data_IF_446981375568
#
_entry.id   IF_446981375568
#
_cell.length_a   1.000
_cell.length_b   1.000
_cell.length_c   1.000
_cell.angle_alpha   90.00
_cell.angle_beta   90.00
_cell.angle_gamma   90.00
#
_symmetry.space_group_name_H-M   'P 1'
#
loop_
_entity.id
_entity.type
_entity.pdbx_description
1 polymer ?
#
# COMPACT_ATOMS: atom_id res chain seq x y z
N UNK A 1 -15.67 -15.82 -4.64
CA UNK A 1 -15.01 -17.50 -5.15
C UNK A 1 -13.96 -17.78 -4.18
N UNK A 2 -14.31 -19.08 -3.67
CA UNK A 2 -13.41 -20.15 -2.83
C UNK A 2 -12.40 -20.44 -3.40
N UNK A 3 -11.61 -19.83 -3.64
CA UNK A 3 -10.12 -20.49 -4.28
C UNK A 3 -9.30 -21.26 -2.88
N UNK A 4 -9.62 -22.57 -3.53
CA UNK A 4 -9.00 -23.93 -2.74
C UNK A 4 -7.60 -23.77 -2.99
N UNK A 5 -6.53 -22.62 -2.37
CA UNK A 5 -5.12 -22.80 -2.32
C UNK A 5 -5.23 -24.20 -1.77
N UNK A 6 -4.20 -24.87 -2.33
CA UNK A 6 -3.59 -26.30 -1.11
C UNK A 6 -3.04 -25.50 -0.10
N UNK A 7 -3.27 -25.92 0.82
CA UNK A 7 -2.21 -25.29 2.26
C UNK A 7 -0.89 -25.31 2.35
N UNK A 8 0.27 -25.02 1.05
CA UNK A 8 1.53 -25.63 1.12
C UNK A 8 1.79 -23.81 1.33
N UNK A 9 3.19 -24.06 1.75
CA UNK A 9 3.88 -22.85 2.10
C UNK A 9 3.95 -21.84 0.91
N UNK A 10 4.44 -22.25 -0.22
CA UNK A 10 4.67 -21.82 -1.57
C UNK A 10 3.44 -21.64 -1.87
N UNK A 11 2.38 -22.12 -1.92
CA UNK A 11 0.78 -21.34 -2.96
C UNK A 11 1.00 -20.38 -1.90
N UNK A 12 0.40 -19.85 -0.14
CA UNK A 12 0.38 -19.08 0.92
C UNK A 12 1.34 -17.65 0.28
N UNK A 13 2.73 -18.29 -0.16
CA UNK A 13 3.67 -17.45 -0.63
C UNK A 13 3.22 -16.53 -1.78
N UNK A 14 2.65 -17.39 -2.61
CA UNK A 14 2.73 -17.38 -4.22
C UNK A 14 1.47 -16.29 -3.88
N UNK A 15 0.10 -16.46 -3.18
CA UNK A 15 -0.98 -15.75 -2.86
C UNK A 15 -0.51 -14.18 -2.19
N UNK A 16 0.31 -13.94 -1.09
CA UNK A 16 0.72 -12.63 -0.76
C UNK A 16 1.84 -12.38 -1.50
N UNK A 17 2.21 -12.48 -2.27
CA UNK A 17 3.10 -12.18 -3.31
C UNK A 17 2.37 -11.73 -4.34
N UNK A 18 1.37 -12.15 -5.00
CA UNK A 18 0.49 -11.32 -6.24
C UNK A 18 -0.42 -10.69 -5.70
N UNK A 19 -1.03 -10.71 -4.30
CA UNK A 19 -1.29 -9.77 -3.32
C UNK A 19 -0.95 -8.37 -3.50
N UNK A 20 0.56 -8.43 -3.02
CA UNK A 20 1.36 -7.28 -2.64
C UNK A 20 1.40 -6.62 -4.40
N UNK A 21 1.52 -7.61 -5.29
CA UNK A 21 1.96 -7.23 -6.39
C UNK A 21 1.28 -5.86 -7.04
N UNK A 22 -0.25 -6.70 -6.76
CA UNK A 22 -1.30 -5.97 -7.05
C UNK A 22 -1.59 -4.48 -6.50
N UNK A 23 -1.55 -4.14 -5.47
CA UNK A 23 -1.15 -3.53 -4.52
C UNK A 23 -0.48 -2.23 -4.97
N UNK A 24 0.93 -2.74 -5.14
CA UNK A 24 1.89 -1.91 -5.61
C UNK A 24 2.42 -1.05 -6.81
N UNK A 25 1.28 -2.16 -7.88
CA UNK A 25 1.05 -1.55 -9.15
C UNK A 25 0.05 -0.27 -9.16
N UNK A 26 -1.13 -0.07 -8.54
CA UNK A 26 -2.18 0.52 -7.55
C UNK A 26 -0.93 1.93 -7.40
N UNK A 27 -0.03 1.15 -5.90
CA UNK A 27 0.17 2.69 -5.45
C UNK A 27 1.60 3.16 -6.30
N UNK A 28 2.01 2.68 -7.70
CA UNK A 28 2.89 3.41 -8.18
C UNK A 28 2.11 3.87 -9.23
N UNK A 29 0.76 3.72 -9.70
CA UNK A 29 -0.28 4.46 -10.50
C UNK A 29 -0.33 5.55 -10.02
N UNK A 30 -1.01 5.90 -8.77
CA UNK A 30 -1.40 6.21 -7.91
C UNK A 30 -0.13 7.79 -7.81
N UNK A 31 0.79 7.47 -7.62
CA UNK A 31 2.45 8.17 -7.22
C UNK A 31 2.51 8.99 -9.16
N UNK A 32 2.33 8.58 -9.97
CA UNK A 32 2.56 8.91 -11.15
C UNK A 32 1.17 10.00 -11.76
N UNK A 33 -0.03 9.60 -10.99
CA UNK A 33 -1.28 10.69 -11.32
C UNK A 33 -0.59 11.78 -9.96
N UNK A 34 -0.75 11.62 -9.22
CA UNK A 34 0.15 12.76 -8.65
C UNK A 34 1.36 13.27 -8.63
N UNK A 35 1.76 12.96 -9.41
CA UNK A 35 3.25 13.58 -10.59
C UNK A 35 2.40 14.53 -11.34
N UNK A 36 1.41 14.14 -12.01
CA UNK A 36 1.18 14.70 -13.33
C UNK A 36 0.00 16.05 -12.98
N UNK A 37 0.22 16.29 -11.73
CA UNK A 37 -0.74 17.35 -11.07
C UNK A 37 -0.06 18.08 -10.41
N UNK A 38 1.01 17.87 -10.30
CA UNK A 38 1.89 18.81 -9.47
C UNK A 38 2.41 19.97 -10.50
N UNK A 39 2.20 19.59 -12.09
CA UNK A 39 2.35 20.62 -13.04
C UNK A 39 1.31 21.61 -13.19
N UNK A 40 0.13 21.71 -12.57
CA UNK A 40 -0.71 22.23 -12.28
C UNK A 40 -1.05 23.18 -10.54
N UNK A 41 -0.89 23.98 -10.40
CA UNK A 41 -0.90 24.86 -9.33
C UNK A 41 -2.41 24.66 -8.41
N UNK A 42 -3.52 24.60 -9.33
CA UNK A 42 -4.61 24.53 -8.93
C UNK A 42 -4.70 23.32 -8.37
N UNK A 43 -3.94 22.05 -8.49
CA UNK A 43 -4.38 20.65 -8.27
C UNK A 43 -3.58 20.43 -7.12
N UNK A 44 -3.80 20.88 -6.42
CA UNK A 44 -2.48 20.31 -4.87
C UNK A 44 -3.61 19.74 -4.18
N UNK A 45 -4.80 19.81 -3.96
CA UNK A 45 -5.81 18.78 -3.45
C UNK A 45 -5.99 17.54 -4.04
N UNK A 46 -5.69 17.10 -5.31
CA UNK A 46 -5.86 16.12 -6.30
C UNK A 46 -3.78 15.22 -5.64
N UNK A 47 -3.11 15.84 -5.94
CA UNK A 47 -1.81 15.57 -5.11
C UNK A 47 -1.73 15.06 -4.15
N UNK A 48 -2.24 15.32 -3.42
CA UNK A 48 -2.80 14.99 -1.32
C UNK A 48 -2.95 13.93 -1.66
N UNK A 49 -4.48 13.93 -2.30
CA UNK A 49 -5.36 12.81 -2.26
C UNK A 49 -5.14 11.66 -3.02
N UNK A 50 -4.37 11.52 -4.41
CA UNK A 50 -3.60 10.40 -4.80
C UNK A 50 -2.54 10.05 -3.88
N UNK A 51 -1.69 10.88 -3.15
CA UNK A 51 -0.55 10.39 -2.09
C UNK A 51 -1.06 9.62 -1.48
N UNK A 52 -2.14 10.29 -0.57
CA UNK A 52 -2.38 9.28 0.48
C UNK A 52 -3.70 8.27 0.33
N UNK A 53 -4.28 8.13 -1.22
CA UNK A 53 -4.72 7.29 -1.40
C UNK A 53 -3.63 5.65 -1.64
N UNK A 54 -2.57 6.17 -2.25
CA UNK A 54 -1.39 4.80 -2.58
C UNK A 54 -0.74 4.34 -1.16
N UNK A 55 -0.89 5.63 -0.42
CA UNK A 55 0.17 5.24 1.31
C UNK A 55 -0.90 4.48 1.76
N UNK A 56 -2.57 4.35 1.92
CA UNK A 56 -2.97 3.89 2.68
C UNK A 56 -2.72 2.35 2.02
N UNK A 57 -3.29 1.94 0.85
CA UNK A 57 -3.04 0.73 0.07
C UNK A 57 -1.63 -0.04 0.71
N UNK A 58 -0.12 1.10 1.09
CA UNK A 58 0.80 0.95 1.01
C UNK A 58 1.18 0.05 2.34
N UNK A 59 0.72 1.04 3.42
CA UNK A 59 0.35 0.60 4.57
C UNK A 59 -0.25 -0.81 5.47
N UNK A 60 -1.56 -0.88 4.54
CA UNK A 60 -2.49 -2.28 4.41
C UNK A 60 -1.38 -3.42 4.44
N UNK A 61 -0.40 -3.60 3.36
CA UNK A 61 0.75 -4.09 2.55
C UNK A 61 1.50 -4.24 3.67
N UNK A 62 2.32 -3.38 4.45
CA UNK A 62 3.13 -3.35 5.02
C UNK A 62 3.16 -3.80 6.56
N UNK A 63 1.60 -3.66 6.75
CA UNK A 63 0.92 -4.90 7.78
C UNK A 63 1.19 -6.66 7.78
N UNK A 64 0.81 -7.01 6.47
CA UNK A 64 1.25 -8.06 6.00
C UNK A 64 2.06 -8.44 5.48
N UNK A 65 3.38 -7.58 5.90
CA UNK A 65 5.20 -8.14 5.99
C UNK A 65 5.20 -7.64 4.39
N UNK A 66 4.96 -6.55 3.74
CA UNK A 66 4.97 -6.57 2.14
C UNK A 66 7.00 -6.35 2.36
N UNK A 67 7.41 -5.44 3.18
CA UNK A 67 8.69 -5.29 3.45
C UNK A 67 10.15 -6.51 3.60
N UNK A 68 9.12 -7.19 3.70
CA UNK A 68 9.94 -8.53 3.83
C UNK A 68 10.58 -9.58 2.76
N UNK A 69 9.25 -9.52 2.08
CA UNK A 69 8.57 -10.21 0.27
C UNK A 69 9.34 -9.54 -0.76
N UNK A 70 9.08 -8.36 -0.36
CA UNK A 70 9.58 -7.49 -1.45
C UNK A 70 11.13 -6.51 -1.64
N UNK A 71 12.22 -6.34 -3.12
CA UNK A 71 13.03 -5.78 -2.95
C UNK A 71 13.36 -4.25 -1.96
N UNK A 72 14.44 -4.48 -0.93
CA UNK A 72 14.34 -3.22 -0.43
C UNK A 72 14.05 -1.69 -1.12
N UNK A 73 15.02 -1.93 -2.45
CA UNK A 73 15.69 -0.84 -3.01
C UNK A 73 14.39 -0.38 -3.57
N UNK A 74 13.08 -1.09 -3.92
CA UNK A 74 12.34 -0.65 -4.92
C UNK A 74 11.16 -0.53 -3.49
N UNK A 75 11.20 -1.06 -2.25
CA UNK A 75 10.01 -0.14 -1.31
C UNK A 75 10.97 1.21 -1.45
N UNK A 76 11.54 1.47 -1.32
CA UNK A 76 12.68 2.42 -0.71
C UNK A 76 11.98 3.40 -1.64
N UNK A 77 12.64 3.22 -3.17
CA UNK A 77 12.03 4.22 -4.34
C UNK A 77 9.95 4.55 -4.28
N UNK A 78 9.61 3.95 -3.96
CA UNK A 78 8.14 4.26 -3.96
C UNK A 78 8.23 5.24 -2.78
N UNK A 79 8.64 4.78 -1.38
CA UNK A 79 9.10 5.85 -0.52
C UNK A 79 9.25 7.03 -0.61
N UNK A 80 10.01 7.53 -1.11
CA UNK A 80 11.17 8.64 -1.44
C UNK A 80 10.10 9.91 -2.72
N UNK A 81 9.80 8.75 -3.21
CA UNK A 81 8.83 9.20 -4.29
C UNK A 81 7.44 9.86 -3.77
N UNK A 82 6.89 9.53 -2.96
CA UNK A 82 5.84 9.74 -2.35
C UNK A 82 6.22 11.06 -1.40
N UNK A 83 7.40 10.35 -0.16
CA UNK A 83 7.55 11.72 0.48
C UNK A 83 7.68 13.13 -0.16
N UNK A 84 8.16 13.07 -1.55
CA UNK A 84 8.50 14.24 -2.72
C UNK A 84 7.43 14.55 -3.05
N UNK A 85 6.24 14.25 -3.30
CA UNK A 85 5.00 14.77 -4.13
C UNK A 85 4.07 15.18 -2.63
N UNK A 86 3.89 14.69 -1.37
CA UNK A 86 2.91 14.80 -0.19
C UNK A 86 3.89 14.20 0.79
N UNK A 87 4.39 14.86 1.75
CA UNK A 87 5.03 14.08 2.48
C UNK A 87 4.18 13.40 3.73
N UNK A 88 3.16 14.57 4.20
CA UNK A 88 2.20 14.61 5.50
C UNK A 88 1.37 13.34 4.81
N UNK A 89 0.46 13.19 3.54
CA UNK A 89 -0.41 12.36 3.23
C UNK A 89 0.31 11.45 3.11
N UNK A 90 1.80 10.71 2.61
CA UNK A 90 1.72 9.57 2.46
C UNK A 90 2.13 9.13 3.87
N UNK A 91 2.84 9.74 5.02
CA UNK A 91 2.71 9.02 6.26
C UNK A 91 1.85 8.79 7.18
N UNK A 92 0.90 9.73 6.64
CA UNK A 92 -0.71 9.68 7.38
C UNK A 92 -1.52 8.47 6.86
N UNK A 93 -1.46 8.17 5.59
CA UNK A 93 -2.19 7.67 4.83
C UNK A 93 -1.80 5.71 5.00
N UNK A 94 -0.08 5.98 5.31
CA UNK A 94 0.49 4.74 5.62
C UNK A 94 0.18 4.01 7.12
N UNK A 95 0.05 5.09 8.22
CA UNK A 95 0.00 4.48 9.19
C UNK A 95 -1.60 4.16 9.33
N UNK A 96 -2.60 5.01 8.65
CA UNK A 96 -4.00 4.48 8.08
C UNK A 96 -4.37 3.03 8.21
N UNK A 97 -3.66 2.95 6.65
CA UNK A 97 -3.74 1.57 6.74
C UNK A 97 -3.08 0.12 7.10
N UNK A 98 -2.48 0.99 8.12
CA UNK A 98 -1.51 -0.62 8.93
C UNK A 98 -2.66 -0.61 10.03
N UNK A 99 -3.30 0.65 10.76
CA UNK A 99 -3.47 0.51 12.13
C UNK A 99 -4.97 -0.16 11.42
N UNK A 100 -5.92 0.23 10.25
CA UNK A 100 -7.02 -0.52 9.63
C UNK A 100 -6.94 -1.72 9.75
N UNK A 101 -5.97 -1.92 9.46
CA UNK A 101 -6.22 -4.08 9.02
C UNK A 101 -5.73 -4.14 10.73
N UNK A 102 -5.08 -3.68 11.40
CA UNK A 102 -4.72 -4.60 12.30
C UNK A 102 -5.84 -4.61 13.60
N UNK A 103 -6.90 -3.30 13.41
CA UNK A 103 -7.66 -3.21 14.41
C UNK A 103 -8.58 -4.49 13.50
N UNK A 104 -9.37 -4.74 11.97
CA UNK A 104 -10.12 -5.85 11.61
C UNK A 104 -9.75 -6.99 11.81
N UNK A 105 -7.97 -7.39 11.94
CA UNK A 105 -7.93 -8.61 12.09
C UNK A 105 -7.85 -8.78 13.92
N UNK A 106 -7.77 -8.44 14.78
CA UNK A 106 -7.84 -8.15 16.31
C UNK A 106 -9.16 -8.40 16.29
N UNK A 107 -10.58 -8.08 16.03
CA UNK A 107 -12.21 -8.02 15.80
C UNK A 107 -12.27 -9.92 15.35
N UNK A 108 -11.76 -9.74 14.04
CA UNK A 108 -11.76 -11.41 13.18
C UNK A 108 -11.64 -12.72 14.14
N UNK A 109 -10.78 -12.28 15.19
CA UNK A 109 -9.70 -13.33 16.17
C UNK A 109 -10.22 -12.86 17.39
N UNK A 110 -11.35 -12.10 17.84
CA UNK A 110 -12.07 -11.76 18.54
C UNK A 110 -13.07 -12.61 19.38
N UNK A 111 -13.39 -12.84 17.87
CA UNK A 111 -15.07 -13.75 17.52
C UNK A 111 -14.97 -14.86 16.98
N UNK A 112 -13.80 -15.63 17.29
CA UNK A 112 -13.59 -17.21 16.97
C UNK A 112 -13.57 -17.82 18.23
#
# INVERSE_FOLDING_TARGET
MCLIAPKTLFAEWLFWFTGDAKSLLLVVHELELARSYQQDETSALLTEFSVYHAAFFFGEREYYGLKVRWPRWFINRIHFTAMQLAATQWQEGCQNGFSEVAVLESEATSHC
#
